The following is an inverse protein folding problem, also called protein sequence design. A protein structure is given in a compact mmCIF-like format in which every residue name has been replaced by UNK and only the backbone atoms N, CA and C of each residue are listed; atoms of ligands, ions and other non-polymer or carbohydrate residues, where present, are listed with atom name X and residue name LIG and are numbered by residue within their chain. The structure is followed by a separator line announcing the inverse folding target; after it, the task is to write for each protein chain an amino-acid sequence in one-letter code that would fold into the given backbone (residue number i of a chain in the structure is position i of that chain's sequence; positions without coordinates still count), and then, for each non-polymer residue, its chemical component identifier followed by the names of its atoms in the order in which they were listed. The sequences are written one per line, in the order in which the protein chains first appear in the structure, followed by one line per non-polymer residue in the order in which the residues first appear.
data_IF_338984070637
#
_entry.id   IF_338984070637
#
_cell.length_a   1.000
_cell.length_b   1.000
_cell.length_c   1.000
_cell.angle_alpha   90.00
_cell.angle_beta   90.00
_cell.angle_gamma   90.00
#
_symmetry.space_group_name_H-M   'P 1'
#
loop_
_entity.id
_entity.type
_entity.pdbx_description
1 polymer ?
#
# COMPACT_ATOMS: atom_id res chain seq x y z
N UNK A 1 4.32 17.86 7.24
CA UNK A 1 4.46 16.82 6.53
C UNK A 1 6.12 16.84 6.23
N UNK A 2 6.49 15.67 6.91
CA UNK A 2 8.03 15.48 6.80
C UNK A 2 8.17 15.30 5.19
N UNK A 3 8.89 15.51 3.97
CA UNK A 3 9.08 15.16 2.71
C UNK A 3 10.48 13.92 2.84
N UNK A 4 9.68 12.59 3.44
CA UNK A 4 10.55 11.79 3.45
C UNK A 4 11.11 11.27 1.98
N UNK A 5 10.47 11.87 0.96
CA UNK A 5 10.88 11.86 -0.43
C UNK A 5 12.20 11.70 -1.27
N UNK A 6 13.55 12.17 -0.47
CA UNK A 6 14.33 12.71 -1.13
C UNK A 6 15.97 11.88 -1.08
N UNK A 7 15.92 10.86 -0.14
CA UNK A 7 17.15 10.69 0.37
C UNK A 7 17.04 9.52 0.91
N UNK A 8 15.93 8.24 0.40
CA UNK A 8 15.93 6.97 1.06
C UNK A 8 17.24 6.22 0.36
N UNK A 9 17.42 4.99 1.07
CA UNK A 9 18.45 4.35 0.47
C UNK A 9 18.04 3.53 -0.96
N UNK A 10 18.65 2.71 -1.90
CA UNK A 10 17.92 2.01 -2.79
C UNK A 10 17.92 0.81 -2.48
N UNK A 11 18.22 0.45 -0.62
CA UNK A 11 17.20 -1.00 -0.26
C UNK A 11 16.47 -0.45 0.98
N UNK A 12 16.32 0.75 0.74
CA UNK A 12 15.20 0.88 1.23
C UNK A 12 13.53 0.35 1.87
N UNK A 13 13.57 -0.23 3.31
CA UNK A 13 12.07 -0.96 2.83
C UNK A 13 11.40 -0.55 4.08
N UNK A 14 9.79 -0.40 4.53
CA UNK A 14 8.91 0.34 5.25
C UNK A 14 9.21 -1.13 6.55
N UNK A 15 9.53 -0.53 7.93
CA UNK A 15 9.58 -1.23 9.05
C UNK A 15 8.75 -1.15 10.12
N UNK A 16 8.23 0.03 10.06
CA UNK A 16 7.22 0.24 11.31
C UNK A 16 5.81 0.34 10.53
N UNK A 17 4.96 0.34 11.21
CA UNK A 17 3.61 0.32 10.75
C UNK A 17 3.17 2.30 10.08
N UNK A 18 3.81 2.87 10.37
CA UNK A 18 3.15 4.12 9.96
C UNK A 18 4.28 4.24 8.83
N UNK A 19 5.58 3.62 8.42
CA UNK A 19 6.01 3.97 6.95
C UNK A 19 5.17 2.91 6.58
N UNK A 20 4.92 2.05 7.02
CA UNK A 20 4.32 0.86 5.77
C UNK A 20 2.66 1.79 5.40
N UNK A 21 2.10 2.02 6.27
CA UNK A 21 0.91 3.23 6.24
C UNK A 21 1.31 4.05 5.30
N UNK A 22 2.66 5.18 5.63
CA UNK A 22 2.89 6.23 4.50
C UNK A 22 3.22 5.61 3.02
N UNK A 23 4.20 4.82 3.06
CA UNK A 23 4.51 4.45 1.85
C UNK A 23 3.50 3.54 0.91
N UNK A 24 2.40 2.80 1.63
CA UNK A 24 1.29 2.07 0.77
C UNK A 24 0.80 3.43 0.06
N UNK A 25 -0.03 4.34 0.86
CA UNK A 25 -0.92 5.34 1.08
C UNK A 25 -0.06 6.37 -0.43
N UNK A 26 1.53 5.90 -0.36
CA UNK A 26 2.09 7.07 -1.93
C UNK A 26 1.99 6.16 -2.86
N UNK A 27 2.11 5.05 -2.92
CA UNK A 27 2.20 3.71 -4.07
C UNK A 27 0.71 3.80 -4.80
N UNK A 28 -0.26 3.80 -3.40
CA UNK A 28 -1.91 3.52 -4.24
C UNK A 28 -1.98 5.20 -4.66
N UNK A 29 -1.19 6.55 -4.59
CA UNK A 29 -2.20 7.48 -4.87
C UNK A 29 -1.14 7.82 -6.00
N UNK A 30 0.14 7.75 -5.93
CA UNK A 30 1.23 8.31 -7.73
C UNK A 30 1.63 6.99 -8.12
N UNK A 31 0.91 6.11 -8.21
CA UNK A 31 1.13 4.49 -8.73
C UNK A 31 2.38 4.13 -8.07
N UNK A 32 2.87 2.82 -8.76
CA UNK A 32 3.35 1.62 -8.50
C UNK A 32 5.00 1.54 -9.38
N UNK A 33 4.98 2.21 -10.40
CA UNK A 33 5.59 1.98 -11.50
C UNK A 33 6.04 1.00 -12.13
N UNK A 34 5.06 -0.06 -12.33
CA UNK A 34 5.28 -0.95 -12.26
C UNK A 34 4.75 -2.36 -11.87
N UNK A 35 5.04 -2.10 -10.40
CA UNK A 35 5.45 -3.16 -9.71
C UNK A 35 4.09 -3.69 -8.67
N UNK A 36 4.07 -4.72 -8.42
CA UNK A 36 2.68 -5.31 -7.55
C UNK A 36 3.36 -5.45 -6.24
N UNK A 37 1.66 -4.30 -5.79
CA UNK A 37 1.73 -4.51 -4.30
C UNK A 37 1.50 -6.39 -3.34
N UNK A 38 2.12 -6.36 -2.57
CA UNK A 38 1.71 -7.62 -1.96
C UNK A 38 0.36 -7.56 -1.06
N UNK A 39 -0.23 -8.50 -1.35
CA UNK A 39 -1.64 -8.62 -1.42
C UNK A 39 -1.78 -8.92 0.54
N UNK A 40 -1.13 -9.69 0.82
CA UNK A 40 -0.80 -9.68 2.58
C UNK A 40 -0.53 -8.66 3.26
N UNK A 41 0.17 -7.63 2.66
CA UNK A 41 0.51 -6.78 3.07
C UNK A 41 -0.21 -5.75 3.57
N UNK A 42 -0.77 -5.61 2.05
CA UNK A 42 -2.15 -4.61 1.56
C UNK A 42 -3.43 -4.87 2.52
N UNK A 43 -3.83 -5.87 2.80
CA UNK A 43 -4.63 -6.58 3.92
C UNK A 43 -4.38 -5.99 5.13
N UNK A 44 -3.65 -6.04 5.87
CA UNK A 44 -2.55 -5.94 6.94
C UNK A 44 -2.83 -4.79 7.21
N UNK A 45 -2.42 -3.35 6.33
CA UNK A 45 -2.72 -1.86 6.40
C UNK A 45 -3.84 -1.46 6.00
N UNK A 46 -4.69 -1.66 5.44
CA UNK A 46 -5.79 -1.29 4.41
C UNK A 46 -6.36 -0.44 5.47
N UNK A 47 -7.06 -1.16 6.74
CA UNK A 47 -8.03 -0.49 7.45
C UNK A 47 -6.83 1.05 7.90
N UNK A 48 -6.18 1.04 8.14
CA UNK A 48 -5.00 2.10 8.48
C UNK A 48 -4.52 3.51 7.12
N UNK A 49 -4.99 2.57 6.03
CA UNK A 49 -4.70 3.50 4.79
C UNK A 49 -5.67 5.14 4.86
N UNK A 50 -4.53 6.03 4.76
CA UNK A 50 -5.46 7.25 4.51
C UNK A 50 -5.64 7.97 3.07
N UNK A 51 -6.52 7.11 2.31
CA UNK A 51 -6.49 6.99 0.49
C UNK A 51 -8.02 7.30 0.64
N UNK A 52 -8.41 7.72 -0.72
CA UNK A 52 -10.06 8.37 -1.35
C UNK A 52 -10.44 7.08 -0.82
N UNK A 53 -12.12 6.69 -0.66
CA UNK A 53 -12.88 5.82 0.08
C UNK A 53 -13.27 5.34 -1.53
N UNK A 54 -13.45 5.56 -2.54
CA UNK A 54 -13.61 4.55 -3.09
C UNK A 54 -12.84 4.18 -4.09
N UNK A 55 -11.18 4.34 -3.70
CA UNK A 55 -10.32 3.54 -3.70
C UNK A 55 -9.74 2.03 -2.86
N UNK A 56 -10.44 2.86 -1.53
CA UNK A 56 -10.12 2.29 -0.42
C UNK A 56 -11.18 0.49 -0.90
N UNK A 57 -12.76 1.13 -1.39
CA UNK A 57 -13.50 0.08 -1.64
C UNK A 57 -12.87 -1.25 -3.01
N UNK A 58 -12.19 0.24 -3.99
CA UNK A 58 -11.29 -0.96 -4.89
C UNK A 58 -10.38 -2.21 -4.69
N UNK A 59 -9.64 -1.40 -3.63
CA UNK A 59 -8.53 -2.74 -2.85
C UNK A 59 -9.14 -3.46 -2.17
N UNK A 60 -10.04 -3.36 -1.25
CA UNK A 60 -10.76 -4.23 -1.08
C UNK A 60 -11.61 -5.28 -1.69
N UNK A 61 -12.19 -4.65 -2.61
CA UNK A 61 -12.94 -5.51 -3.67
C UNK A 61 -11.61 -6.73 -4.40
N UNK A 62 -10.66 -5.94 -5.02
CA UNK A 62 -9.67 -6.88 -5.23
C UNK A 62 -9.07 -8.00 -4.24
N UNK A 63 -8.75 -7.49 -3.46
CA UNK A 63 -8.64 -8.81 -2.24
C UNK A 63 -9.49 -9.76 -1.73
N UNK A 64 -10.44 -9.54 -1.83
CA UNK A 64 -11.41 -10.31 -1.83
C UNK A 64 -11.52 -11.29 -2.77
N UNK A 65 -11.48 -10.65 -4.30
CA UNK A 65 -10.90 -11.67 -5.61
C UNK A 65 -9.72 -12.23 -5.80
N UNK A 66 -8.64 -11.51 -4.93
CA UNK A 66 -7.63 -12.53 -4.80
C UNK A 66 -7.38 -14.13 -3.98
N UNK A 67 -8.35 -13.57 -2.97
CA UNK A 67 -8.52 -14.72 -2.32
C UNK A 67 -9.34 -16.13 -2.48
N UNK A 68 -10.60 -15.65 -3.39
CA UNK A 68 -11.15 -16.56 -3.81
C UNK A 68 -10.82 -16.92 -4.88
N UNK A 69 -9.47 -17.19 -5.43
CA UNK A 69 -8.10 -17.23 -6.71
C UNK A 69 -7.27 -18.33 -5.89
N UNK A 70 -7.33 -17.89 -4.65
CA UNK A 70 -6.02 -18.53 -4.00
C UNK A 70 -6.12 -20.22 -3.28
N UNK A 71 -7.49 -20.99 -3.66
CA UNK A 71 -8.27 -21.64 -3.46
C UNK A 71 -8.45 -22.60 -4.76
#
# INVERSE_FOLDING_TARGET
MYNWDYDLPKNWKPKTPDEWEWYLTRIINYGLGGEKINPIILKKYLPRLKVDPKRKVFLEFLLTHYENLAY
#
